data_IF_885685079730
#
_entry.id   IF_885685079730
#
_cell.length_a   1.000
_cell.length_b   1.000
_cell.length_c   1.000
_cell.angle_alpha   90.00
_cell.angle_beta   90.00
_cell.angle_gamma   90.00
#
_symmetry.space_group_name_H-M   'P 1'
#
loop_
_entity.id
_entity.type
_entity.pdbx_description
1 polymer ?
#
# COMPACT_ATOMS: atom_id res chain seq x y z
N UNK A 1 11.26 -4.00 24.65
CA UNK A 1 11.01 -5.05 24.15
C UNK A 1 11.27 -5.59 22.76
N UNK A 2 11.73 -6.59 22.72
CA UNK A 2 12.70 -6.74 21.37
C UNK A 2 11.00 -7.34 20.52
N UNK A 3 11.13 -7.33 18.76
CA UNK A 3 10.08 -6.96 18.05
C UNK A 3 11.03 -7.96 16.78
N UNK A 4 10.01 -7.93 15.60
CA UNK A 4 10.95 -8.06 14.14
C UNK A 4 10.71 -6.48 13.26
N UNK A 5 11.75 -6.23 12.65
CA UNK A 5 11.00 -5.39 11.31
C UNK A 5 10.27 -5.95 10.51
N UNK A 6 9.30 -5.51 10.15
CA UNK A 6 8.24 -5.70 9.09
C UNK A 6 8.69 -5.81 7.95
N UNK A 7 10.09 -5.04 7.57
CA UNK A 7 10.01 -5.03 6.13
C UNK A 7 11.76 -5.91 6.03
N UNK A 8 12.50 -5.25 6.74
CA UNK A 8 13.84 -6.63 6.79
C UNK A 8 13.56 -7.69 7.24
N UNK A 9 12.72 -7.86 7.90
CA UNK A 9 12.62 -9.07 9.17
C UNK A 9 13.77 -9.28 10.35
N UNK A 10 14.83 -8.23 10.80
CA UNK A 10 15.66 -8.13 11.40
C UNK A 10 15.22 -8.01 13.03
N UNK A 11 15.91 -8.41 13.43
CA UNK A 11 15.45 -8.33 15.05
C UNK A 11 16.07 -7.02 15.66
N UNK A 12 14.64 -6.14 15.81
CA UNK A 12 14.89 -4.88 16.90
C UNK A 12 14.29 -4.88 18.10
N UNK A 13 14.99 -3.44 18.72
CA UNK A 13 14.47 -3.47 20.10
C UNK A 13 13.07 -1.91 20.06
N UNK A 14 12.06 -1.92 20.54
CA UNK A 14 11.67 -0.74 20.52
C UNK A 14 10.82 -1.19 22.38
N UNK A 15 10.46 0.40 22.41
CA UNK A 15 9.65 0.67 23.85
C UNK A 15 8.59 0.07 23.24
N UNK A 16 7.85 -0.39 24.84
CA UNK A 16 6.86 -1.15 24.71
C UNK A 16 5.55 -0.56 24.27
N UNK A 17 5.74 0.97 24.65
CA UNK A 17 5.01 1.93 24.53
C UNK A 17 4.58 2.54 22.51
N UNK A 18 5.86 1.95 21.66
CA UNK A 18 5.62 2.37 20.12
C UNK A 18 5.10 0.92 19.31
N UNK A 19 5.18 -0.35 20.32
CA UNK A 19 4.82 -1.55 20.36
C UNK A 19 3.37 -1.63 20.02
N UNK A 20 2.57 -0.71 21.02
CA UNK A 20 1.31 -1.02 21.62
C UNK A 20 0.55 -0.01 20.48
N UNK A 21 1.21 1.44 20.02
CA UNK A 21 0.68 2.17 19.41
C UNK A 21 0.75 2.05 17.38
N UNK A 22 2.07 1.07 17.42
CA UNK A 22 2.31 1.34 15.60
C UNK A 22 1.38 -0.50 15.40
N UNK A 23 0.89 -0.70 14.16
CA UNK A 23 0.56 -1.74 13.59
C UNK A 23 1.57 -2.33 13.11
N UNK A 24 2.87 -1.91 12.46
CA UNK A 24 4.35 -2.31 11.99
C UNK A 24 5.20 -1.55 12.40
N UNK A 25 6.50 -2.26 12.39
CA UNK A 25 7.27 -1.93 13.39
C UNK A 25 8.79 -1.98 11.82
N UNK A 26 9.19 -0.69 11.97
CA UNK A 26 10.96 -0.88 11.15
C UNK A 26 12.20 -0.59 11.86
N UNK A 27 13.23 -1.11 11.04
CA UNK A 27 14.04 -0.85 12.01
C UNK A 27 14.48 0.83 11.85
N UNK A 28 14.18 1.30 10.54
CA UNK A 28 14.68 2.40 10.59
C UNK A 28 13.95 3.32 9.33
N UNK A 29 14.39 4.68 9.31
CA UNK A 29 13.49 5.50 8.28
C UNK A 29 13.69 4.38 6.84
N UNK A 30 15.06 4.11 6.15
CA UNK A 30 14.89 3.68 5.06
C UNK A 30 13.73 2.43 4.93
N UNK A 31 13.86 1.37 5.79
CA UNK A 31 12.75 0.54 5.73
C UNK A 31 11.62 0.76 5.70
N UNK A 32 10.87 1.78 6.51
CA UNK A 32 9.38 2.49 6.19
C UNK A 32 9.56 2.94 5.31
N UNK A 33 10.77 3.59 4.43
CA UNK A 33 10.20 4.24 3.40
C UNK A 33 10.46 3.35 1.76
N UNK A 34 10.52 1.92 1.92
CA UNK A 34 11.27 1.08 1.21
C UNK A 34 9.81 0.05 1.21
N UNK A 35 9.59 -0.08 2.59
CA UNK A 35 7.77 -0.21 2.64
C UNK A 35 6.72 0.14 2.17
N UNK A 36 6.86 1.74 2.59
CA UNK A 36 5.84 2.98 1.56
C UNK A 36 5.80 2.36 -0.16
N UNK A 37 7.29 2.62 -0.57
CA UNK A 37 7.11 2.31 -1.66
C UNK A 37 6.73 1.24 -2.72
N UNK A 38 6.87 -0.19 -2.05
CA UNK A 38 6.24 -1.39 -2.51
C UNK A 38 4.65 -1.35 -2.04
N UNK A 39 4.63 -0.46 -0.85
CA UNK A 39 2.33 -0.64 -0.61
C UNK A 39 2.05 0.23 -1.15
N UNK A 40 2.51 1.67 -1.12
CA UNK A 40 2.00 2.74 -1.68
C UNK A 40 2.40 2.57 -3.79
N UNK A 41 1.20 1.78 -3.82
CA UNK A 41 0.77 1.91 -5.36
C UNK A 41 -0.29 2.90 -4.88
N UNK A 42 -0.28 3.95 -4.60
CA UNK A 42 -1.20 5.21 -4.52
C UNK A 42 -0.44 6.29 -5.42
N UNK A 43 -1.27 7.09 -6.62
CA UNK A 43 -1.14 8.28 -7.18
C UNK A 43 -0.66 9.48 -6.20
N UNK A 44 0.16 10.37 -7.10
CA UNK A 44 0.46 11.34 -6.11
C UNK A 44 -0.78 12.32 -5.73
N UNK A 45 -0.83 12.35 -4.66
CA UNK A 45 -1.97 13.71 -4.13
C UNK A 45 -2.18 15.02 -5.21
N UNK A 46 -2.85 15.06 -6.09
CA UNK A 46 -3.28 16.54 -6.58
C UNK A 46 -4.10 16.63 -5.75
N UNK A 47 -3.27 18.42 -5.04
CA UNK A 47 -4.02 18.95 -3.77
C UNK A 47 -5.61 19.56 -3.76
N UNK A 48 -6.01 19.17 -4.71
CA UNK A 48 -7.23 19.66 -5.18
C UNK A 48 -8.38 18.75 -4.76
N UNK A 49 -8.62 17.42 -4.81
CA UNK A 49 -9.72 16.82 -4.27
C UNK A 49 -9.55 15.49 -3.22
N UNK A 50 -10.51 15.98 -2.34
CA UNK A 50 -10.26 14.76 -0.59
C UNK A 50 -10.76 13.61 -1.32
N UNK A 51 -11.14 13.50 -2.42
CA UNK A 51 -12.05 11.68 -2.70
C UNK A 51 -10.47 10.58 -3.18
N UNK A 52 -10.25 9.58 -2.90
CA UNK A 52 -9.52 8.60 -2.82
C UNK A 52 -9.61 8.17 -4.49
N UNK A 53 -9.02 8.15 -5.69
CA UNK A 53 -9.08 7.90 -6.62
C UNK A 53 -9.15 6.46 -7.08
N UNK A 54 -9.01 5.35 -6.26
CA UNK A 54 -9.56 4.30 -6.14
C UNK A 54 -11.04 3.92 -6.43
N UNK A 55 -11.75 4.92 -5.77
CA UNK A 55 -13.22 5.01 -6.12
C UNK A 55 -13.57 4.90 -7.42
N UNK A 56 -13.19 5.72 -8.27
CA UNK A 56 -13.25 5.82 -9.73
C UNK A 56 -12.58 4.94 -10.43
N UNK A 57 -11.54 4.20 -10.06
CA UNK A 57 -11.09 2.35 -10.26
C UNK A 57 -12.09 1.93 -10.43
N UNK A 58 -12.50 1.25 -9.36
CA UNK A 58 -13.42 0.22 -9.24
C UNK A 58 -14.95 0.37 -10.16
N UNK A 59 -15.34 1.55 -10.52
CA UNK A 59 -16.09 1.63 -11.85
C UNK A 59 -15.73 1.53 -12.91
N UNK A 60 -14.45 1.54 -13.16
CA UNK A 60 -13.95 1.10 -14.67
C UNK A 60 -13.61 -0.38 -14.97
N UNK A 61 -13.40 -0.94 -13.50
CA UNK A 61 -12.60 -2.21 -13.70
C UNK A 61 -14.23 -2.91 -13.56
N UNK A 62 -14.94 -2.70 -12.99
CA UNK A 62 -16.89 -3.58 -13.27
C UNK A 62 -16.99 -3.37 -15.13
N UNK A 63 -16.77 -2.30 -16.01
CA UNK A 63 -17.26 -2.55 -17.12
C UNK A 63 -16.11 -3.22 -17.61
N UNK A 64 -14.75 -4.16 -17.55
CA UNK A 64 -13.67 -4.87 -18.51
C UNK A 64 -14.12 -6.21 -18.53
N UNK A 65 -15.02 -6.36 -17.46
CA UNK A 65 -14.93 -7.92 -17.17
C UNK A 65 -16.24 -8.59 -17.50
N UNK A 66 -17.13 -7.50 -18.03
CA UNK A 66 -18.96 -8.26 -19.01
C UNK A 66 -18.54 -6.94 -19.80
N UNK A 67 -17.29 -7.46 -20.95
CA UNK A 67 -17.94 -6.57 -22.26
C UNK A 67 -17.09 -8.27 -23.16
N UNK A 68 -18.07 -8.52 -23.85
CA UNK A 68 -17.89 -9.25 -25.48
C UNK A 68 -17.24 -8.69 -25.97
N UNK A 69 -16.01 -9.43 -26.30
CA UNK A 69 -15.26 -8.62 -27.52
C UNK A 69 -15.13 -9.52 -28.57
N UNK A 70 -16.57 -9.33 -29.68
CA UNK A 70 -16.62 -10.19 -30.70
C UNK A 70 -15.35 -9.24 -31.85
N UNK A 71 -14.45 -9.81 -31.75
CA UNK A 71 -13.06 -9.43 -32.72
C UNK A 71 -12.10 -10.09 -32.79
N UNK A 72 -12.15 -11.25 -32.19
CA UNK A 72 -10.82 -12.26 -32.99
C UNK A 72 -11.79 -13.14 -34.04
N UNK A 73 -11.22 -12.32 -35.24
CA UNK A 73 -11.72 -12.53 -36.52
C UNK A 73 -9.93 -13.24 -37.36
N UNK A 74 -10.14 -14.49 -37.19
CA UNK A 74 -8.91 -15.62 -37.65
C UNK A 74 -9.78 -17.03 -38.14
#
# INVERSE_FOLDING_TARGET
MRTTCDYCHRRISKSPATLKKNQRNFCDRQCYANYQKEVWVYPKRDCKTKEPFIARFKKLIKNVILGDNPRIKT
#
